data_IF_268508305189
#
_entry.id   IF_268508305189
#
_cell.length_a   1.000
_cell.length_b   1.000
_cell.length_c   1.000
_cell.angle_alpha   90.00
_cell.angle_beta   90.00
_cell.angle_gamma   90.00
#
_symmetry.space_group_name_H-M   'P 1'
#
loop_
_entity.id
_entity.type
_entity.pdbx_description
1 polymer ?
#
# COMPACT_ATOMS: atom_id res chain seq x y z
N UNK A 1 21.86 -25.15 -9.00
CA UNK A 1 22.06 -23.55 -8.83
C UNK A 1 20.69 -22.95 -8.60
N UNK A 2 19.88 -23.05 -9.78
CA UNK A 2 18.58 -22.90 -9.85
C UNK A 2 17.26 -22.48 -8.88
N UNK A 3 17.90 -24.34 -8.67
CA UNK A 3 16.96 -24.62 -7.49
C UNK A 3 17.16 -23.86 -5.71
N UNK A 4 18.38 -23.68 -5.81
CA UNK A 4 18.66 -23.62 -4.41
C UNK A 4 18.14 -21.99 -4.13
N UNK A 5 18.63 -21.20 -5.48
CA UNK A 5 17.85 -19.79 -5.56
C UNK A 5 16.61 -19.57 -4.93
N UNK A 6 15.20 -20.63 -5.96
CA UNK A 6 14.33 -21.14 -5.88
C UNK A 6 13.76 -21.46 -4.56
N UNK A 7 14.42 -22.37 -3.44
CA UNK A 7 14.41 -22.84 -2.19
C UNK A 7 14.75 -21.11 -1.35
N UNK A 8 15.63 -20.66 -1.74
CA UNK A 8 15.66 -19.29 -0.66
C UNK A 8 15.08 -18.04 -0.91
N UNK A 9 14.30 -18.12 -2.16
CA UNK A 9 13.36 -17.33 -2.40
C UNK A 9 11.82 -17.76 -1.93
N UNK A 10 11.41 -19.34 -1.96
CA UNK A 10 10.23 -19.46 -0.59
C UNK A 10 10.17 -18.80 0.53
N UNK A 11 11.62 -19.46 1.00
CA UNK A 11 11.73 -19.53 2.49
C UNK A 11 11.51 -17.84 2.91
N UNK A 12 12.09 -16.66 2.03
CA UNK A 12 12.09 -15.19 2.65
C UNK A 12 10.77 -13.99 2.14
N UNK A 13 9.84 -15.37 1.29
CA UNK A 13 8.31 -14.81 0.91
C UNK A 13 7.78 -14.74 2.44
N UNK A 14 7.88 -13.72 2.91
CA UNK A 14 6.35 -13.40 4.18
C UNK A 14 5.82 -12.62 3.30
N UNK A 15 4.08 -12.52 3.85
CA UNK A 15 3.46 -11.64 3.40
C UNK A 15 3.12 -10.59 4.43
N UNK A 16 3.52 -9.60 3.77
CA UNK A 16 3.27 -8.03 3.95
C UNK A 16 1.98 -7.51 4.31
N UNK A 17 1.67 -7.34 5.56
CA UNK A 17 -0.41 -7.10 6.17
C UNK A 17 0.10 -5.51 6.28
N UNK A 18 -1.00 -4.98 5.83
CA UNK A 18 -1.13 -3.00 5.95
C UNK A 18 -2.82 -3.52 6.39
N UNK A 19 -2.61 -2.49 8.17
CA UNK A 19 -4.13 -2.13 8.39
C UNK A 19 -4.19 -0.99 8.98
N UNK A 20 -5.45 -0.68 8.87
CA UNK A 20 -5.46 0.77 10.05
C UNK A 20 -5.17 1.73 8.92
N UNK A 21 -4.88 1.76 7.56
CA UNK A 21 -4.85 2.91 6.46
C UNK A 21 -6.56 3.63 6.24
N UNK A 22 -6.44 4.87 6.62
CA UNK A 22 -7.75 5.06 6.46
C UNK A 22 -7.81 6.43 5.54
N UNK A 23 -8.64 6.24 4.13
CA UNK A 23 -8.48 7.41 3.42
C UNK A 23 -9.73 7.84 3.32
N UNK A 24 -9.65 9.55 3.79
CA UNK A 24 -11.10 10.40 3.84
C UNK A 24 -11.57 10.37 2.68
N UNK A 25 -12.66 8.99 2.55
CA UNK A 25 -13.79 9.09 1.13
C UNK A 25 -13.02 7.37 0.44
N UNK A 26 -14.53 7.36 0.11
CA UNK A 26 -14.55 6.28 -0.83
C UNK A 26 -14.41 6.74 -2.96
N UNK A 27 -14.96 7.83 -2.70
CA UNK A 27 -14.95 8.44 -4.45
C UNK A 27 -13.96 9.86 -4.12
N UNK A 28 -12.86 10.16 -4.95
CA UNK A 28 -12.73 11.69 -4.88
C UNK A 28 -13.01 12.18 -6.78
N UNK A 29 -13.26 13.59 -6.45
CA UNK A 29 -13.44 13.78 -7.84
C UNK A 29 -12.78 14.90 -8.08
N UNK A 30 -12.02 14.80 -9.55
CA UNK A 30 -12.01 15.88 -10.10
C UNK A 30 -12.38 16.75 -10.78
N UNK A 31 -12.29 17.99 -10.12
CA UNK A 31 -13.56 19.63 -10.82
C UNK A 31 -12.64 19.52 -12.48
N UNK A 32 -13.10 19.74 -13.40
CA UNK A 32 -13.08 20.34 -14.43
C UNK A 32 -11.80 21.30 -15.14
N UNK A 33 -11.79 22.11 -14.25
CA UNK A 33 -10.37 22.73 -14.44
C UNK A 33 -9.63 22.34 -13.33
N UNK A 34 -9.41 21.27 -12.31
CA UNK A 34 -8.25 21.48 -11.28
C UNK A 34 -7.11 20.40 -12.05
N UNK A 35 -5.95 20.55 -12.07
CA UNK A 35 -5.10 19.54 -12.82
C UNK A 35 -4.80 18.47 -11.55
N UNK A 36 -4.75 19.02 -9.78
CA UNK A 36 -4.78 17.97 -8.86
C UNK A 36 -5.95 18.03 -7.39
N UNK A 37 -5.75 17.27 -7.04
CA UNK A 37 -6.97 17.43 -5.73
C UNK A 37 -5.77 16.47 -4.39
N UNK A 38 -5.94 17.16 -3.60
CA UNK A 38 -5.58 16.70 -2.39
C UNK A 38 -6.10 15.61 -1.34
N UNK A 39 -6.04 14.31 -1.27
CA UNK A 39 -6.32 13.64 -0.34
C UNK A 39 -6.04 13.40 0.85
N UNK A 40 -6.67 13.76 2.04
CA UNK A 40 -6.04 12.99 3.14
C UNK A 40 -5.85 11.74 3.18
N UNK A 41 -5.09 11.08 3.99
CA UNK A 41 -4.89 9.86 4.44
C UNK A 41 -4.13 10.20 5.97
N UNK A 42 -4.72 8.79 6.58
CA UNK A 42 -3.77 8.86 7.90
C UNK A 42 -3.91 7.15 8.13
N UNK A 43 -2.52 7.01 8.63
CA UNK A 43 -1.67 5.45 9.44
C UNK A 43 -2.32 5.77 10.49
N UNK A 44 -3.06 4.60 11.14
CA UNK A 44 -3.40 4.68 12.57
C UNK A 44 -2.95 3.38 13.06
N UNK A 45 -2.03 2.88 12.26
CA UNK A 45 -1.29 1.44 12.70
C UNK A 45 -0.37 1.84 13.70
N UNK A 46 0.02 1.21 14.77
CA UNK A 46 1.76 0.62 15.63
C UNK A 46 3.11 0.86 14.55
N UNK A 47 3.16 0.68 13.02
CA UNK A 47 3.96 0.48 12.30
C UNK A 47 3.68 1.60 11.10
N UNK A 48 4.77 1.95 10.97
CA UNK A 48 4.69 3.11 9.46
C UNK A 48 4.16 1.92 8.19
#
# INVERSE_FOLDING_TARGET
MKRIALFFCFIFSFAAHANNIIVNGTRFIYPGNEKEITVQLSNNADRP
#
